data_IF_257555508188
#
_entry.id   IF_257555508188
#
_cell.length_a   1.000
_cell.length_b   1.000
_cell.length_c   1.000
_cell.angle_alpha   90.00
_cell.angle_beta   90.00
_cell.angle_gamma   90.00
#
_symmetry.space_group_name_H-M   'P 1'
#
loop_
_entity.id
_entity.type
_entity.pdbx_description
1 polymer ?
#
# COMPACT_ATOMS: atom_id res chain seq x y z
N UNK A 1 18.63 -53.63 -42.12
CA UNK A 1 17.55 -53.41 -41.27
C UNK A 1 18.67 -52.60 -40.26
N UNK A 2 17.58 -51.12 -39.90
CA UNK A 2 18.10 -50.38 -38.65
C UNK A 2 16.81 -49.80 -38.28
N UNK A 3 16.27 -50.36 -37.33
CA UNK A 3 15.13 -49.08 -36.79
C UNK A 3 15.59 -48.28 -35.82
N UNK A 4 15.58 -46.94 -36.63
CA UNK A 4 15.77 -45.89 -35.54
C UNK A 4 14.48 -45.72 -34.55
N UNK A 5 14.67 -45.77 -33.47
CA UNK A 5 13.48 -45.11 -32.40
C UNK A 5 13.76 -43.30 -32.29
N UNK A 6 12.79 -42.40 -32.50
CA UNK A 6 12.86 -41.09 -32.58
C UNK A 6 11.93 -40.90 -31.30
N UNK A 7 13.12 -40.40 -30.23
CA UNK A 7 11.96 -40.08 -29.02
C UNK A 7 12.05 -38.62 -28.82
N UNK A 8 10.41 -38.17 -29.11
CA UNK A 8 10.87 -36.45 -28.95
C UNK A 8 11.10 -36.11 -27.68
N UNK A 9 11.41 -35.26 -26.39
CA UNK A 9 11.14 -34.93 -25.63
C UNK A 9 11.07 -33.45 -25.62
N UNK A 10 9.74 -32.84 -25.30
CA UNK A 10 9.76 -31.06 -25.56
C UNK A 10 9.42 -31.08 -24.14
N UNK A 11 9.99 -30.21 -23.65
CA UNK A 11 10.76 -29.33 -22.81
C UNK A 11 9.82 -28.21 -22.90
N UNK A 12 8.83 -27.87 -21.87
CA UNK A 12 8.17 -26.63 -21.70
C UNK A 12 9.00 -26.00 -20.89
N UNK A 13 9.64 -24.70 -20.70
CA UNK A 13 10.36 -23.75 -20.47
C UNK A 13 8.60 -22.64 -19.56
N UNK A 14 8.22 -23.03 -18.62
CA UNK A 14 7.58 -22.15 -17.87
C UNK A 14 8.16 -20.87 -17.39
N UNK A 15 8.38 -19.78 -18.18
CA UNK A 15 9.06 -18.34 -17.76
C UNK A 15 8.03 -18.01 -16.75
N UNK A 16 8.58 -17.90 -15.27
CA UNK A 16 7.81 -17.30 -14.09
C UNK A 16 8.41 -16.42 -14.37
N UNK A 17 7.68 -14.82 -14.39
CA UNK A 17 8.04 -13.40 -14.84
C UNK A 17 8.32 -13.26 -13.26
N UNK A 18 9.55 -12.97 -12.74
CA UNK A 18 9.77 -12.52 -11.15
C UNK A 18 9.81 -11.54 -11.46
N UNK A 19 8.66 -10.89 -11.10
CA UNK A 19 8.61 -9.02 -10.76
C UNK A 19 9.32 -9.05 -9.38
N UNK A 20 10.18 -8.16 -9.99
CA UNK A 20 11.36 -7.92 -8.76
C UNK A 20 10.33 -6.71 -7.99
N UNK A 21 10.56 -6.56 -6.00
CA UNK A 21 9.73 -5.38 -5.67
C UNK A 21 10.89 -4.35 -5.97
N UNK A 22 11.01 -2.91 -6.00
CA UNK A 22 11.86 -2.10 -6.25
C UNK A 22 11.97 -1.77 -5.02
N UNK A 23 13.12 -1.48 -4.28
CA UNK A 23 13.22 -0.79 -2.96
C UNK A 23 14.42 -0.24 -3.06
N UNK A 24 13.96 0.91 -2.15
CA UNK A 24 14.44 1.80 -1.29
C UNK A 24 14.74 2.29 -0.09
N UNK A 25 16.21 2.65 0.68
CA UNK A 25 15.97 2.24 2.20
C UNK A 25 14.97 1.01 2.75
N UNK A 26 13.81 1.40 3.26
CA UNK A 26 12.99 0.74 3.86
C UNK A 26 12.13 0.48 3.57
N UNK A 27 11.34 1.16 2.00
CA UNK A 27 10.20 1.64 1.34
C UNK A 27 10.23 0.34 -0.23
N UNK A 28 9.58 -0.08 -0.13
CA UNK A 28 9.09 -0.89 -1.15
C UNK A 28 8.16 -0.61 -2.42
N UNK A 29 8.31 -1.24 -3.48
CA UNK A 29 7.16 -1.09 -4.73
C UNK A 29 6.94 -2.65 -5.16
N UNK A 30 5.76 -3.01 -5.27
CA UNK A 30 5.51 -4.23 -6.00
C UNK A 30 4.32 -4.50 -6.82
N UNK A 31 3.98 -5.35 -7.66
CA UNK A 31 2.82 -5.67 -7.82
C UNK A 31 2.04 -7.36 -7.36
N UNK A 32 0.83 -7.17 -6.86
CA UNK A 32 0.17 -8.00 -6.43
C UNK A 32 -1.35 -8.04 -7.09
N UNK A 33 -1.52 -9.20 -8.02
CA UNK A 33 -2.96 -9.07 -8.59
C UNK A 33 -3.48 -7.34 -8.84
N UNK A 34 -2.68 -6.91 -9.79
CA UNK A 34 -2.75 -5.86 -10.71
C UNK A 34 -3.13 -4.40 -9.61
N UNK A 35 -2.93 -5.17 -8.54
CA UNK A 35 -2.48 -3.84 -7.11
C UNK A 35 -1.08 -3.14 -7.28
N UNK A 36 -0.54 -2.19 -7.49
CA UNK A 36 0.94 -1.68 -7.08
C UNK A 36 0.76 -1.42 -5.61
N UNK A 37 1.29 -2.41 -4.81
CA UNK A 37 1.70 -2.28 -3.32
C UNK A 37 2.73 -1.14 -2.85
N UNK A 38 3.01 -0.22 -1.92
CA UNK A 38 3.74 0.53 -1.77
C UNK A 38 3.82 0.16 0.08
N UNK A 39 4.75 -0.15 0.07
CA UNK A 39 5.28 -0.42 1.44
C UNK A 39 6.37 -0.09 2.63
N UNK A 40 5.94 -0.10 3.50
CA UNK A 40 7.76 -0.16 4.39
C UNK A 40 7.06 -0.72 6.21
N UNK A 41 8.25 -1.29 6.66
CA UNK A 41 8.12 -2.19 7.92
C UNK A 41 8.98 -1.35 8.81
N UNK A 42 8.85 -1.52 10.57
CA UNK A 42 9.67 -0.69 11.55
C UNK A 42 10.28 -2.08 12.01
N UNK A 43 11.09 -1.99 13.28
CA UNK A 43 11.99 -3.58 13.74
C UNK A 43 11.35 -3.84 14.70
N UNK A 44 9.43 -3.59 15.32
CA UNK A 44 8.38 -4.42 15.63
C UNK A 44 7.59 -5.26 14.99
N UNK A 45 8.27 -5.48 13.55
CA UNK A 45 7.39 -6.14 12.18
C UNK A 45 5.74 -5.48 12.55
N UNK A 46 5.68 -4.01 12.75
CA UNK A 46 4.46 -2.96 11.97
C UNK A 46 4.62 -2.63 10.76
N UNK A 47 3.68 -2.96 9.77
CA UNK A 47 3.37 -2.49 8.49
C UNK A 47 2.63 -1.60 7.83
N UNK A 48 3.01 -0.52 7.23
CA UNK A 48 2.08 0.49 6.61
C UNK A 48 2.20 0.66 5.18
N UNK A 49 1.15 0.26 4.77
CA UNK A 49 1.06 -0.17 3.53
C UNK A 49 -0.14 0.61 2.41
N UNK A 50 0.24 1.16 1.72
CA UNK A 50 -0.94 2.13 0.57
C UNK A 50 -0.62 0.68 -0.93
N UNK A 51 -2.07 0.80 -0.85
CA UNK A 51 -2.27 -0.38 -2.13
C UNK A 51 -3.11 0.94 -3.30
N UNK A 52 -2.68 0.68 -4.03
CA UNK A 52 -3.21 1.62 -5.51
C UNK A 52 -3.82 0.73 -6.37
N UNK A 53 -4.94 0.20 -7.39
CA UNK A 53 -5.44 -0.30 -8.48
C UNK A 53 -6.33 1.29 -8.86
N UNK A 54 -5.70 1.44 -10.43
CA UNK A 54 -5.93 2.44 -11.23
C UNK A 54 -7.17 2.46 -11.44
N UNK A 55 -7.58 1.42 -12.03
CA UNK A 55 -9.02 0.91 -12.46
C UNK A 55 -10.48 0.54 -11.73
N UNK A 56 -10.00 0.29 -10.58
CA UNK A 56 -11.13 -0.79 -9.19
C UNK A 56 -11.67 0.49 -8.91
N UNK A 57 -12.68 0.60 -8.93
CA UNK A 57 -13.70 1.50 -8.47
C UNK A 57 -14.23 1.44 -7.06
N UNK A 58 -13.96 0.43 -6.44
CA UNK A 58 -14.36 0.38 -4.97
C UNK A 58 -12.89 -0.41 -4.43
N UNK A 59 -12.61 -0.38 -3.37
CA UNK A 59 -11.21 -0.84 -2.60
C UNK A 59 -10.26 -0.87 -3.66
N UNK A 60 -10.08 0.49 -4.51
CA UNK A 60 -9.36 0.53 -5.72
C UNK A 60 -7.88 1.24 -4.52
N UNK A 61 -8.10 2.37 -4.12
CA UNK A 61 -6.75 2.80 -2.78
C UNK A 61 -7.13 2.76 -1.35
N UNK A 62 -6.29 1.77 -0.68
CA UNK A 62 -5.90 1.48 0.48
C UNK A 62 -5.01 1.70 0.98
N UNK A 63 -5.02 1.97 2.54
CA UNK A 63 -3.80 2.54 3.53
C UNK A 63 -4.28 1.55 4.44
N UNK A 64 -3.45 0.81 4.78
CA UNK A 64 -3.23 -0.65 5.51
C UNK A 64 -2.26 -0.80 6.33
N UNK A 65 -2.58 -0.49 8.05
CA UNK A 65 -1.55 -0.81 8.59
C UNK A 65 -1.87 -1.61 9.94
N UNK A 66 -0.77 -2.57 9.99
CA UNK A 66 -0.42 -3.20 11.21
C UNK A 66 0.51 -3.20 11.95
N UNK A 67 -0.18 -3.35 13.42
CA UNK A 67 0.97 -3.46 14.34
C UNK A 67 0.50 -4.44 15.26
N UNK A 68 1.83 -5.19 15.98
CA UNK A 68 1.63 -6.03 16.71
C UNK A 68 0.56 -7.28 15.58
N UNK A 69 0.05 -7.23 14.99
CA UNK A 69 -0.63 -8.39 13.87
C UNK A 69 -1.47 -8.12 13.97
N UNK A 70 -2.32 -6.61 14.67
CA UNK A 70 -3.63 -6.23 14.56
C UNK A 70 -3.81 -4.75 13.22
N UNK A 71 -4.52 -4.54 13.43
CA UNK A 71 -5.60 -3.90 11.94
C UNK A 71 -6.54 -2.91 13.26
N UNK A 72 -6.45 -1.50 12.53
CA UNK A 72 -6.94 -0.52 13.04
C UNK A 72 -8.99 -0.97 13.50
N UNK A 73 -9.58 -1.04 14.41
CA UNK A 73 -10.52 -1.54 14.79
C UNK A 73 -12.11 -0.51 13.62
N UNK A 74 -12.38 -1.32 13.08
CA UNK A 74 -13.68 -0.95 12.14
C UNK A 74 -14.56 0.80 12.56
N UNK A 75 -14.61 1.18 11.70
CA UNK A 75 -15.90 2.59 12.04
C UNK A 75 -15.07 3.15 13.46
N UNK A 76 -14.20 3.30 13.75
CA UNK A 76 -13.13 3.81 14.72
C UNK A 76 -12.03 5.31 13.55
N UNK A 77 -11.56 5.91 14.31
CA UNK A 77 -10.31 6.72 13.81
C UNK A 77 -9.01 6.36 14.68
N UNK A 78 -8.21 6.60 13.03
CA UNK A 78 -6.87 6.75 13.89
C UNK A 78 -5.84 7.71 13.68
N UNK A 79 -5.11 7.85 14.27
CA UNK A 79 -4.08 9.02 14.28
C UNK A 79 -3.14 8.85 13.54
N UNK A 80 -2.69 9.41 12.26
CA UNK A 80 -1.54 10.06 11.73
C UNK A 80 -0.63 11.08 12.00
N UNK A 81 0.55 11.24 12.73
CA UNK A 81 1.09 11.87 13.49
C UNK A 81 2.76 11.90 12.18
N UNK A 82 2.53 13.01 11.57
CA UNK A 82 3.21 13.61 10.67
C UNK A 82 4.52 15.14 10.97
N UNK A 83 5.56 14.78 11.10
CA UNK A 83 6.25 16.13 11.42
C UNK A 83 5.08 17.07 12.74
N UNK A 84 5.07 16.56 13.33
CA UNK A 84 4.24 17.27 14.88
C UNK A 84 2.81 17.33 14.56
N UNK A 85 2.50 17.17 13.45
CA UNK A 85 0.42 17.57 13.36
C UNK A 85 0.31 16.10 13.41
N UNK A 86 -1.48 16.06 13.90
CA UNK A 86 -2.01 14.93 14.20
C UNK A 86 -3.19 14.99 13.43
N UNK A 87 -3.05 14.23 12.50
CA UNK A 87 -4.52 13.98 12.14
C UNK A 87 -5.63 13.02 12.58
N UNK A 88 -6.53 12.65 12.27
CA UNK A 88 -8.08 11.86 12.67
C UNK A 88 -8.18 11.36 11.54
N UNK A 89 -7.64 10.18 10.91
CA UNK A 89 -8.54 9.63 9.57
C UNK A 89 -9.55 8.46 10.18
N UNK A 90 -10.77 8.60 9.78
CA UNK A 90 -12.18 7.44 9.48
C UNK A 90 -11.14 6.26 8.97
N UNK A 91 -11.33 5.13 9.77
CA UNK A 91 -11.48 3.42 9.39
C UNK A 91 -12.55 3.26 9.17
N UNK A 92 -12.96 2.37 7.55
CA UNK A 92 -13.94 2.04 6.97
C UNK A 92 -14.58 0.37 8.02
N UNK A 93 -15.35 0.15 7.58
CA UNK A 93 -15.59 -1.08 8.01
C UNK A 93 -14.96 -2.52 7.97
N UNK A 94 -14.01 -2.40 6.81
CA UNK A 94 -13.05 -3.40 6.84
C UNK A 94 -11.73 -3.28 7.10
N UNK A 95 -11.80 -1.80 8.06
CA UNK A 95 -10.42 -1.97 9.01
C UNK A 95 -9.33 -0.96 7.82
N UNK A 96 -9.47 -0.50 6.82
CA UNK A 96 -8.82 0.55 6.07
C UNK A 96 -9.26 1.71 6.59
N UNK A 97 -8.22 2.75 5.66
CA UNK A 97 -8.53 3.87 5.60
C UNK A 97 -9.31 4.56 4.63
N UNK A 98 -10.74 4.93 4.85
CA UNK A 98 -12.05 5.09 3.58
C UNK A 98 -11.04 6.77 2.68
N UNK A 99 -11.37 5.81 1.36
CA UNK A 99 -11.09 7.09 0.38
C UNK A 99 -12.35 7.61 -0.60
N UNK A 100 -13.38 6.74 -0.03
CA UNK A 100 -14.42 7.18 -1.25
C UNK A 100 -15.74 7.89 -1.02
N UNK A 101 -14.91 9.58 0.02
CA UNK A 101 -16.03 10.66 0.41
C UNK A 101 -15.09 11.99 -0.18
N UNK A 102 -15.59 12.66 -0.46
CA UNK A 102 -14.54 13.98 -0.98
C UNK A 102 -13.71 14.32 -0.16
N UNK A 103 -13.85 14.26 0.89
CA UNK A 103 -13.19 14.97 2.88
C UNK A 103 -12.10 13.99 2.70
N UNK A 104 -12.37 12.41 2.43
CA UNK A 104 -11.79 11.40 2.71
C UNK A 104 -10.62 11.65 1.42
N UNK A 105 -10.51 11.51 0.39
CA UNK A 105 -9.56 12.05 -0.78
C UNK A 105 -9.02 12.94 -0.58
N UNK A 106 -9.48 14.26 -0.18
CA UNK A 106 -8.13 15.36 -0.16
C UNK A 106 -7.21 14.45 1.14
N UNK A 107 -7.76 14.38 2.19
CA UNK A 107 -7.35 13.63 3.27
C UNK A 107 -6.07 12.74 2.89
N UNK A 108 -6.22 11.54 2.30
CA UNK A 108 -5.73 10.81 1.37
C UNK A 108 -4.39 11.62 0.36
N UNK A 109 -4.87 12.36 -0.28
CA UNK A 109 -3.83 13.02 -1.25
C UNK A 109 -3.07 14.24 -0.21
N UNK A 110 -3.27 14.77 0.76
CA UNK A 110 -2.35 14.86 1.36
C UNK A 110 -1.53 14.25 2.47
N UNK A 111 -2.01 13.36 2.77
CA UNK A 111 -1.53 12.12 3.47
C UNK A 111 -0.07 11.88 2.64
N UNK A 112 -0.97 11.47 1.02
CA UNK A 112 0.56 10.62 0.09
C UNK A 112 1.32 11.81 -0.20
N UNK A 113 1.48 13.36 -0.05
CA UNK A 113 2.30 14.12 -0.22
C UNK A 113 2.97 14.27 0.99
N UNK A 114 2.84 14.07 1.97
CA UNK A 114 3.30 14.41 3.33
C UNK A 114 4.09 13.16 3.79
N UNK A 115 3.77 11.62 3.18
CA UNK A 115 4.61 10.85 2.81
C UNK A 115 6.05 10.70 2.07
N UNK A 116 6.09 11.49 0.90
CA UNK A 116 7.00 12.09 0.12
C UNK A 116 7.60 13.10 0.77
N UNK A 117 7.58 13.63 1.69
CA UNK A 117 7.85 14.99 2.07
C UNK A 117 8.28 14.90 3.27
N UNK A 118 7.74 14.28 4.25
CA UNK A 118 8.13 13.90 5.71
C UNK A 118 9.81 12.90 6.08
N UNK A 119 9.99 13.06 6.99
CA UNK A 119 10.91 12.31 7.66
C UNK A 119 10.58 10.94 8.22
N UNK A 120 9.43 11.26 8.87
CA UNK A 120 8.84 9.86 9.91
C UNK A 120 7.22 10.40 9.92
N UNK A 121 6.68 9.15 10.15
CA UNK A 121 5.21 8.81 10.03
C UNK A 121 4.92 8.26 11.54
N UNK A 122 4.03 8.19 12.07
CA UNK A 122 3.63 7.60 13.26
C UNK A 122 2.20 7.55 13.26
N UNK A 123 1.93 6.34 13.87
CA UNK A 123 0.15 5.44 13.59
C UNK A 123 -0.08 5.25 14.99
N UNK A 124 -1.52 5.89 15.60
CA UNK A 124 -1.88 5.41 16.59
C UNK A 124 -3.40 4.96 17.03
N UNK A 125 -3.75 3.75 16.78
CA UNK A 125 -5.41 3.60 16.85
C UNK A 125 -5.92 3.91 17.82
N UNK A 126 -7.35 3.80 18.04
CA UNK A 126 -8.45 3.76 19.33
C UNK A 126 -7.49 3.02 20.57
N UNK A 127 -7.10 1.72 20.52
CA UNK A 127 -6.69 0.89 21.75
C UNK A 127 -5.53 1.09 22.28
N UNK A 128 -4.94 2.62 22.07
CA UNK A 128 -3.05 3.33 21.83
C UNK A 128 -2.19 2.15 21.57
N UNK A 129 -2.79 1.22 20.61
CA UNK A 129 -1.67 0.82 19.70
C UNK A 129 -1.08 1.73 19.13
N UNK A 130 0.75 1.81 18.92
CA UNK A 130 1.33 2.49 18.32
C UNK A 130 2.38 1.99 17.15
N UNK A 131 2.77 2.72 16.51
CA UNK A 131 4.34 2.47 15.75
C UNK A 131 4.41 3.30 14.63
N UNK A 132 6.00 3.98 14.85
CA UNK A 132 6.60 4.88 13.98
C UNK A 132 7.53 3.97 12.85
N UNK A 133 7.40 5.08 11.77
CA UNK A 133 8.02 4.25 10.61
C UNK A 133 8.91 5.68 9.82
N UNK A 134 9.83 4.82 9.31
CA UNK A 134 10.98 6.19 8.81
C UNK A 134 9.94 6.19 7.17
N UNK A 135 10.35 7.52 6.58
CA UNK A 135 9.92 8.11 5.31
C UNK A 135 11.15 8.39 4.56
N UNK A 136 12.32 7.76 5.10
CA UNK A 136 13.74 8.15 3.98
C UNK A 136 13.35 7.20 3.27
N UNK A 137 13.50 7.08 1.83
CA UNK A 137 13.47 6.50 0.48
C UNK A 137 12.01 6.51 -0.27
N UNK A 138 10.63 6.89 0.55
CA UNK A 138 9.41 7.30 -0.02
C UNK A 138 9.20 7.94 -0.88
N UNK A 139 9.77 9.07 -1.45
CA UNK A 139 9.60 9.95 -2.55
C UNK A 139 10.04 9.42 -3.97
N UNK A 140 10.96 8.02 -3.33
CA UNK A 140 11.30 7.27 -4.29
C UNK A 140 10.66 6.34 -4.88
N UNK A 141 10.02 5.71 -4.47
CA UNK A 141 9.20 4.65 -4.14
C UNK A 141 7.78 4.29 -4.68
N UNK A 142 7.15 5.52 -3.90
CA UNK A 142 6.08 6.45 -4.40
C UNK A 142 5.93 7.00 -5.62
N UNK A 143 4.79 7.24 -6.45
CA UNK A 143 4.93 8.04 -7.76
C UNK A 143 4.89 9.49 -7.09
N UNK A 144 5.56 10.30 -8.07
CA UNK A 144 4.66 12.08 -7.50
C UNK A 144 2.92 12.29 -8.01
N UNK A 145 2.52 11.31 -8.87
CA UNK A 145 1.08 11.51 -9.00
C UNK A 145 0.59 10.79 -7.75
N UNK A 146 -0.69 11.24 -6.96
CA UNK A 146 -1.26 10.20 -6.22
C UNK A 146 -2.07 9.41 -6.85
N UNK A 147 -2.06 8.16 -6.10
CA UNK A 147 -3.12 7.21 -6.74
C UNK A 147 -4.77 7.52 -6.57
N UNK A 148 -5.40 7.12 -7.57
CA UNK A 148 -6.46 7.65 -7.67
C UNK A 148 -7.43 7.67 -6.59
N UNK A 149 -8.36 7.74 -5.67
CA UNK A 149 -8.87 7.37 -4.44
C UNK A 149 -10.44 7.02 -5.32
N UNK A 150 -10.50 6.36 -4.30
CA UNK A 150 -12.51 5.72 -4.71
C UNK A 150 -13.26 6.72 -5.54
N UNK A 151 -13.40 7.79 -4.13
CA UNK A 151 -14.66 8.83 -4.80
C UNK A 151 -14.05 9.55 -6.20
N UNK A 152 -12.57 9.68 -6.44
CA UNK A 152 -12.06 9.90 -7.92
C UNK A 152 -12.72 9.01 -8.92
N UNK A 153 -12.42 7.94 -8.78
CA UNK A 153 -13.13 6.86 -9.88
C UNK A 153 -14.60 6.72 -9.63
N UNK A 154 -15.00 7.04 -8.86
CA UNK A 154 -16.39 6.75 -8.74
C UNK A 154 -17.53 7.93 -10.00
N UNK A 155 -16.59 9.49 -10.04
CA UNK A 155 -17.26 10.10 -10.27
C UNK A 155 -16.82 10.38 -12.07
N UNK A 156 -15.41 9.38 -12.64
CA UNK A 156 -14.87 9.30 -13.70
C UNK A 156 -16.15 8.22 -14.24
N UNK A 157 -17.24 7.18 -13.57
CA UNK A 157 -17.63 6.52 -14.18
C UNK A 157 -19.24 6.67 -14.35
#
# INVERSE_FOLDING_TARGET
>A
MVKKLITSLIIGFALTSSVQAKTIEKWHAGEVDGFTRYWTTNNIGASFVVWCHPQRPVNGTLLHVVIDGKTPTPNTRMKLIIDNEIMEIPVNEQGYIDTGCATCADTFEYVWHRLRAATAIAVKFKDDSYAGFSLKGAKEILPANVCPTDWQKKQAS
#
